data_IF_001429321171
#
_entry.id   IF_001429321171
#
_cell.length_a   1.000
_cell.length_b   1.000
_cell.length_c   1.000
_cell.angle_alpha   90.00
_cell.angle_beta   90.00
_cell.angle_gamma   90.00
#
_symmetry.space_group_name_H-M   'P 1'
#
loop_
_entity.id
_entity.type
_entity.pdbx_description
1 polymer ?
#
# COMPACT_ATOMS: atom_id res chain seq x y z
N UNK A 1 1.95 9.97 -24.50
CA UNK A 1 1.10 8.44 -24.70
C UNK A 1 0.33 8.55 -23.65
N UNK A 2 -1.21 8.11 -23.72
CA UNK A 2 -2.23 7.73 -23.19
C UNK A 2 -1.42 6.85 -21.68
N UNK A 3 -1.80 7.32 -20.67
CA UNK A 3 -1.82 6.41 -19.56
C UNK A 3 -3.06 5.85 -18.63
N UNK A 4 -3.28 4.45 -19.44
CA UNK A 4 -4.14 3.90 -19.37
C UNK A 4 -3.92 3.86 -17.24
N UNK A 5 -4.53 4.70 -16.49
CA UNK A 5 -4.97 4.98 -15.09
C UNK A 5 -5.42 3.09 -15.16
N UNK A 6 -5.01 2.62 -14.23
CA UNK A 6 -5.94 1.11 -13.74
C UNK A 6 -7.04 1.83 -12.81
N UNK A 7 -8.20 1.67 -13.42
CA UNK A 7 -9.60 1.98 -12.31
C UNK A 7 -9.40 0.99 -11.28
N UNK A 8 -8.66 0.40 -10.72
CA UNK A 8 -8.54 -0.36 -9.48
C UNK A 8 -8.42 0.34 -8.13
N UNK A 9 -9.31 0.54 -7.47
CA UNK A 9 -9.37 1.63 -6.32
C UNK A 9 -9.43 -0.10 -5.22
N UNK A 10 -8.67 0.09 -4.42
CA UNK A 10 -8.80 -1.04 -3.51
C UNK A 10 -8.86 -0.19 -1.65
N UNK A 11 -9.05 -1.28 -0.99
CA UNK A 11 -8.77 -0.58 0.66
C UNK A 11 -8.43 -1.40 1.14
N UNK A 12 -7.46 -0.96 2.14
CA UNK A 12 -6.39 -1.56 2.84
C UNK A 12 -6.84 -1.53 4.20
N UNK A 13 -7.48 -2.56 5.13
CA UNK A 13 -7.62 -2.10 6.83
C UNK A 13 -6.67 -2.77 7.39
N UNK A 14 -5.60 -1.98 8.13
CA UNK A 14 -4.77 -2.46 8.71
C UNK A 14 -5.11 -2.99 10.04
N UNK A 15 -5.03 -4.47 10.92
CA UNK A 15 -5.28 -4.31 12.38
C UNK A 15 -4.11 -4.18 13.24
N UNK A 16 -4.50 -4.72 14.08
CA UNK A 16 -3.65 -4.86 15.25
C UNK A 16 -3.20 -6.44 14.94
N UNK A 17 -1.95 -7.65 15.66
CA UNK A 17 -1.63 -8.72 15.19
C UNK A 17 -2.77 -9.52 16.23
N UNK A 18 -3.54 -10.66 15.69
CA UNK A 18 -4.81 -11.48 15.81
C UNK A 18 -5.91 -11.20 16.08
N UNK A 19 -5.84 -9.60 15.20
CA UNK A 19 -7.05 -9.54 15.22
C UNK A 19 -8.22 -9.25 13.68
N UNK A 20 -7.00 -9.95 12.80
CA UNK A 20 -7.00 -10.18 11.44
C UNK A 20 -8.70 -10.71 11.05
N UNK A 21 -8.82 -11.63 11.18
CA UNK A 21 -9.80 -12.85 11.53
C UNK A 21 -11.17 -12.21 11.75
N UNK A 22 -11.53 -11.60 13.33
CA UNK A 22 -12.48 -11.04 13.65
C UNK A 22 -13.38 -9.84 12.49
N UNK A 23 -11.97 -8.81 12.05
CA UNK A 23 -12.22 -7.85 11.26
C UNK A 23 -12.56 -8.53 10.01
N UNK A 24 -12.07 -9.47 9.58
CA UNK A 24 -12.16 -10.13 8.22
C UNK A 24 -13.70 -10.54 8.06
N UNK A 25 -14.18 -11.26 9.17
CA UNK A 25 -15.64 -11.71 9.03
C UNK A 25 -16.42 -10.49 9.25
N UNK A 26 -16.36 -9.87 10.19
CA UNK A 26 -17.29 -8.68 10.24
C UNK A 26 -17.54 -7.81 9.15
N UNK A 27 -16.67 -7.82 8.04
CA UNK A 27 -17.05 -6.81 7.03
C UNK A 27 -17.34 -7.94 5.99
N UNK A 28 -17.02 -8.92 5.92
CA UNK A 28 -17.71 -10.14 5.22
C UNK A 28 -19.39 -10.39 5.71
N UNK A 29 -19.35 -10.18 7.19
CA UNK A 29 -20.93 -10.63 7.05
C UNK A 29 -21.63 -9.24 6.46
N UNK A 30 -21.30 -8.42 6.93
CA UNK A 30 -21.73 -7.16 6.31
C UNK A 30 -21.92 -6.94 4.95
N UNK A 31 -21.16 -7.87 3.99
CA UNK A 31 -21.70 -7.83 2.68
C UNK A 31 -21.67 -6.72 1.47
N UNK A 32 -20.88 -5.32 2.42
CA UNK A 32 -20.79 -4.10 1.75
C UNK A 32 -19.43 -4.01 0.36
N UNK A 33 -18.71 -4.67 0.46
CA UNK A 33 -18.08 -5.05 -0.34
C UNK A 33 -17.07 -6.07 -0.35
N UNK A 34 -16.58 -6.78 -1.38
CA UNK A 34 -15.18 -7.93 -1.69
C UNK A 34 -14.34 -7.57 -0.50
N UNK A 35 -14.07 -8.70 0.18
CA UNK A 35 -13.49 -8.51 1.54
C UNK A 35 -12.25 -9.77 1.17
N UNK A 36 -11.09 -9.45 1.51
CA UNK A 36 -10.09 -10.81 1.48
C UNK A 36 -9.41 -10.66 2.85
N UNK A 37 -9.25 -11.69 3.26
CA UNK A 37 -8.21 -11.53 4.43
C UNK A 37 -6.77 -11.86 4.26
N UNK A 38 -5.95 -11.04 3.92
CA UNK A 38 -4.48 -10.75 3.78
C UNK A 38 -3.95 -11.62 2.39
N UNK A 39 -4.99 -11.06 0.85
CA UNK A 39 -4.96 -11.86 -0.01
C UNK A 39 -3.40 -12.31 -0.50
N UNK A 40 -3.12 -13.47 -1.05
CA UNK A 40 -1.65 -13.63 -1.82
C UNK A 40 -1.89 -13.25 -3.40
N UNK A 41 -0.31 -13.50 -4.07
CA UNK A 41 -0.96 -12.91 -5.46
C UNK A 41 -1.84 -13.59 -6.10
N UNK A 42 -1.78 -15.06 -6.08
CA UNK A 42 -2.38 -16.13 -6.34
C UNK A 42 -4.20 -15.69 -6.45
N UNK A 43 -4.93 -15.52 -5.33
CA UNK A 43 -5.95 -14.94 -4.78
C UNK A 43 -6.28 -13.68 -5.53
N UNK A 44 -5.22 -12.56 -5.78
CA UNK A 44 -5.52 -11.14 -6.04
C UNK A 44 -5.72 -11.59 -7.20
N UNK A 45 -4.88 -12.25 -8.35
CA UNK A 45 -5.14 -12.35 -9.75
C UNK A 45 -6.57 -13.22 -10.45
N UNK A 46 -6.67 -14.11 -9.77
CA UNK A 46 -8.01 -15.28 -9.62
C UNK A 46 -9.00 -14.61 -9.28
N UNK A 47 -9.04 -13.84 -7.79
CA UNK A 47 -10.46 -13.24 -7.48
C UNK A 47 -10.59 -11.88 -7.54
N UNK A 48 -9.57 -11.54 -7.05
CA UNK A 48 -9.71 -9.84 -6.62
C UNK A 48 -9.66 -9.04 -7.77
N UNK A 49 -8.92 -8.94 -8.91
CA UNK A 49 -8.88 -8.32 -9.97
C UNK A 49 -9.87 -8.03 -11.12
N UNK A 50 -11.20 -9.19 -10.53
CA UNK A 50 -12.18 -8.52 -11.06
C UNK A 50 -13.80 -7.94 -10.08
N UNK A 51 -12.72 -7.54 -8.97
CA UNK A 51 -13.94 -6.94 -7.79
C UNK A 51 -13.62 -5.47 -7.74
N UNK A 52 -14.72 -4.78 -7.83
CA UNK A 52 -14.77 -3.03 -7.76
C UNK A 52 -14.33 -3.28 -6.39
N UNK A 53 -13.42 -2.31 -5.85
CA UNK A 53 -13.07 -1.38 -4.35
C UNK A 53 -13.08 -2.89 -3.31
N UNK A 54 -12.35 -3.28 -3.59
CA UNK A 54 -11.99 -4.64 -2.59
C UNK A 54 -11.38 -4.44 -1.72
N UNK A 55 -12.07 -4.77 -0.45
CA UNK A 55 -11.22 -4.77 1.30
C UNK A 55 -9.77 -5.75 1.08
N UNK A 56 -8.89 -5.35 1.84
CA UNK A 56 -7.55 -6.05 2.15
C UNK A 56 -7.83 -5.90 3.89
N UNK A 57 -8.07 -7.13 4.21
CA UNK A 57 -7.98 -6.96 5.89
C UNK A 57 -6.01 -7.84 5.89
N UNK A 58 -5.45 -6.79 6.58
CA UNK A 58 -4.26 -7.50 6.82
C UNK A 58 -3.47 -7.22 7.93
N UNK A 59 -2.19 -7.35 8.64
CA UNK A 59 -1.72 -7.05 9.45
C UNK A 59 -0.78 -6.02 9.91
N UNK A 60 -1.16 -4.82 10.70
CA UNK A 60 -0.09 -3.77 10.76
C UNK A 60 1.07 -4.35 11.37
N UNK A 61 1.89 -3.69 10.63
CA UNK A 61 3.44 -3.38 10.63
C UNK A 61 3.67 -2.68 11.88
N UNK A 62 4.56 -3.11 12.62
CA UNK A 62 5.10 -2.54 14.00
C UNK A 62 5.68 -1.19 13.89
N UNK A 63 4.95 0.11 14.05
CA UNK A 63 5.94 1.08 14.07
C UNK A 63 5.77 1.89 12.57
N UNK A 64 4.52 1.24 12.42
CA UNK A 64 4.38 1.88 10.86
C UNK A 64 3.79 3.26 10.72
N UNK A 65 4.05 4.19 9.78
CA UNK A 65 3.49 5.94 9.51
C UNK A 65 2.15 5.98 9.89
N UNK A 66 1.87 6.61 11.13
CA UNK A 66 0.13 6.62 10.69
C UNK A 66 0.41 8.54 10.69
N UNK A 67 -1.54 8.98 11.11
CA UNK A 67 -1.61 9.54 11.10
C UNK A 67 -3.29 9.91 12.15
N UNK A 68 -3.33 10.64 12.83
CA UNK A 68 -4.75 10.45 13.82
C UNK A 68 -4.46 11.78 14.12
N UNK A 69 -5.47 12.77 13.29
CA UNK A 69 -5.92 13.58 13.66
C UNK A 69 -7.49 14.04 14.14
N UNK A 70 -8.14 13.63 15.16
CA UNK A 70 -9.34 14.20 15.19
C UNK A 70 -10.45 12.90 14.90
N UNK A 71 -10.02 11.97 14.61
CA UNK A 71 -10.66 10.73 14.57
C UNK A 71 -10.30 9.45 15.14
N UNK A 72 -11.03 8.83 15.72
CA UNK A 72 -10.67 7.10 16.58
C UNK A 72 -9.88 6.29 15.66
N UNK A 73 -10.06 6.49 13.97
CA UNK A 73 -9.10 5.75 13.01
C UNK A 73 -8.16 6.38 12.90
N UNK A 74 -6.88 5.68 12.54
CA UNK A 74 -5.44 6.08 11.74
C UNK A 74 -5.35 6.05 10.79
N UNK A 75 -5.28 7.00 9.73
CA UNK A 75 -4.66 6.44 8.47
C UNK A 75 -3.07 6.31 7.92
N UNK A 76 -2.68 5.75 7.06
CA UNK A 76 -1.53 5.35 6.65
C UNK A 76 -0.89 6.81 6.42
N UNK A 77 0.18 7.07 6.52
CA UNK A 77 0.60 8.43 6.03
C UNK A 77 0.99 7.92 4.55
N UNK A 78 1.35 9.16 3.96
CA UNK A 78 1.77 8.75 2.36
C UNK A 78 3.72 8.15 2.42
N UNK A 79 4.45 8.43 3.20
CA UNK A 79 5.51 7.89 3.58
C UNK A 79 5.20 6.06 3.80
N UNK A 80 4.23 5.49 4.08
CA UNK A 80 4.01 4.25 4.37
C UNK A 80 3.54 3.65 2.86
N UNK A 81 2.42 4.51 2.47
CA UNK A 81 1.94 4.01 0.93
C UNK A 81 3.06 3.87 -0.11
N UNK A 82 3.72 5.00 -0.22
CA UNK A 82 5.11 4.84 -1.26
C UNK A 82 5.70 3.36 -1.11
N UNK A 83 6.09 3.71 0.56
CA UNK A 83 7.06 2.00 0.76
C UNK A 83 6.30 1.10 0.71
N UNK A 84 5.17 0.66 1.01
CA UNK A 84 4.30 -0.37 0.70
C UNK A 84 3.99 -0.80 -1.20
N UNK A 85 3.76 0.28 -1.43
CA UNK A 85 3.29 -0.17 -2.83
C UNK A 85 4.71 -0.47 -3.61
N UNK A 86 5.71 -0.05 -3.41
CA UNK A 86 7.14 -0.81 -3.70
C UNK A 86 8.01 -2.12 -3.53
N UNK A 87 7.37 -1.86 -2.18
CA UNK A 87 8.08 -3.31 -1.53
C UNK A 87 6.98 -4.52 -1.82
N UNK A 88 6.21 -4.73 -1.70
CA UNK A 88 5.10 -5.78 -2.04
C UNK A 88 4.47 -5.35 -3.60
N UNK A 89 5.38 -5.65 -4.18
CA UNK A 89 5.20 -5.99 -5.88
C UNK A 89 4.30 -6.72 -6.33
N UNK A 90 3.76 -7.89 -5.56
CA UNK A 90 2.63 -8.87 -6.10
C UNK A 90 1.52 -8.78 -5.55
N UNK A 91 1.34 -8.05 -4.52
CA UNK A 91 0.12 -7.20 -4.09
C UNK A 91 -0.72 -5.86 -4.91
N UNK A 92 1.26 -4.89 -4.70
CA UNK A 92 0.55 -3.96 -5.98
C UNK A 92 0.99 -3.90 -7.13
N UNK A 93 0.97 -4.83 -7.96
CA UNK A 93 1.23 -5.54 -9.15
C UNK A 93 0.43 -4.62 -10.27
N UNK A 94 -0.61 -4.26 -10.18
CA UNK A 94 -1.31 -3.33 -11.07
C UNK A 94 -0.60 -1.43 -10.77
N UNK A 95 0.50 -1.06 -9.89
CA UNK A 95 0.92 -0.35 -9.53
C UNK A 95 2.61 0.03 -9.86
N UNK A 96 2.88 -1.50 -10.30
CA UNK A 96 4.48 -1.57 -10.86
C UNK A 96 4.55 -1.13 -11.95
N UNK A 97 5.87 -0.64 -12.19
CA UNK A 97 6.45 -0.28 -13.68
C UNK A 97 6.34 1.15 -13.83
N UNK A 98 6.03 1.91 -15.23
CA UNK A 98 5.66 3.29 -15.65
C UNK A 98 5.33 4.46 -14.04
N UNK A 99 3.98 2.91 -13.70
CA UNK A 99 2.70 4.04 -13.16
C UNK A 99 3.64 4.19 -11.70
N UNK A 100 4.27 3.34 -11.37
CA UNK A 100 4.90 3.46 -9.82
C UNK A 100 5.83 4.39 -10.07
N UNK A 101 6.89 4.68 -11.03
CA UNK A 101 8.03 5.98 -10.87
C UNK A 101 6.90 7.72 -11.02
N UNK A 102 5.79 7.59 -11.86
CA UNK A 102 4.77 8.30 -11.90
C UNK A 102 4.13 8.58 -10.29
N UNK A 103 3.77 7.90 -9.64
CA UNK A 103 3.42 7.94 -8.21
C UNK A 103 4.15 8.90 -7.31
N UNK A 104 5.45 8.09 -7.56
CA UNK A 104 6.79 8.48 -6.57
C UNK A 104 6.90 9.98 -6.48
N UNK A 105 7.38 10.23 -8.72
CA UNK A 105 7.01 11.81 -8.81
C UNK A 105 6.45 12.78 -8.25
N UNK A 106 5.38 12.16 -8.83
CA UNK A 106 4.01 13.13 -8.24
C UNK A 106 4.13 13.31 -6.63
N UNK A 107 4.09 12.46 -6.38
CA UNK A 107 4.00 12.33 -4.33
C UNK A 107 5.45 13.35 -4.24
N UNK A 108 6.05 13.70 -4.55
CA UNK A 108 7.56 14.11 -4.21
C UNK A 108 7.56 15.93 -4.57
N UNK A 109 6.82 15.81 -5.63
CA UNK A 109 6.45 17.13 -6.46
C UNK A 109 5.52 18.01 -5.85
N UNK A 110 4.33 16.99 -5.13
CA UNK A 110 3.32 17.69 -4.67
C UNK A 110 3.27 17.87 -3.28
N UNK A 111 4.01 16.36 -2.77
CA UNK A 111 4.02 16.76 -0.95
C UNK A 111 5.04 16.79 -0.36
N UNK A 112 5.23 17.43 0.97
CA UNK A 112 6.46 17.39 1.92
C UNK A 112 6.85 16.10 2.38
N UNK A 113 7.55 15.15 1.82
CA UNK A 113 7.75 13.82 2.38
C UNK A 113 8.64 13.92 3.43
N UNK A 114 8.37 12.74 4.28
CA UNK A 114 9.36 13.05 5.42
C UNK A 114 9.87 11.48 5.26
N UNK A 115 11.39 11.99 4.65
CA UNK A 115 12.21 10.77 3.84
C UNK A 115 12.93 9.80 5.17
N UNK A 116 13.09 10.21 6.39
CA UNK A 116 13.56 9.52 7.57
C UNK A 116 12.43 8.57 7.81
N UNK A 117 11.56 9.21 7.91
CA UNK A 117 10.58 8.31 8.49
C UNK A 117 9.99 7.07 7.26
N UNK A 118 10.38 7.50 6.21
CA UNK A 118 9.79 6.64 5.38
C UNK A 118 10.94 5.24 4.88
N UNK A 119 12.64 5.93 4.84
CA UNK A 119 13.23 5.03 5.78
C UNK A 119 13.59 4.28 6.40
N UNK A 120 13.22 4.34 7.62
CA UNK A 120 12.80 3.92 8.71
C UNK A 120 12.09 3.09 8.15
N UNK A 121 10.71 3.15 8.22
CA UNK A 121 9.35 2.19 7.40
C UNK A 121 10.15 0.95 6.49
N UNK A 122 10.81 1.48 6.01
CA UNK A 122 11.18 0.54 4.85
C UNK A 122 12.55 -0.43 5.54
N UNK A 123 13.11 -0.14 6.35
CA UNK A 123 14.09 -1.10 7.11
C UNK A 123 13.20 -1.88 8.25
N UNK A 124 12.22 -2.24 8.37
CA UNK A 124 10.91 -2.60 9.10
C UNK A 124 10.42 -3.46 8.14
N UNK A 125 10.09 -3.52 7.22
CA UNK A 125 9.91 -4.24 5.92
C UNK A 125 10.94 -4.71 5.09
N UNK A 126 12.13 -4.98 6.16
CA UNK A 126 13.54 -5.78 5.39
C UNK A 126 13.95 -5.58 3.83
N UNK A 127 13.29 -4.24 3.43
CA UNK A 127 13.18 -3.16 2.25
C UNK A 127 14.24 -2.61 1.88
N UNK A 128 14.96 -1.82 2.44
CA UNK A 128 15.57 -0.76 2.77
C UNK A 128 16.51 -0.36 1.97
N UNK A 129 17.35 -1.74 1.81
CA UNK A 129 18.81 -1.33 0.23
C UNK A 129 17.86 -1.49 -0.93
N UNK A 130 16.36 -2.39 -1.16
CA UNK A 130 15.63 -2.17 -2.23
C UNK A 130 14.90 -0.83 -2.33
N UNK A 131 15.03 -0.15 -1.26
CA UNK A 131 13.91 1.38 -1.15
C UNK A 131 15.63 2.19 -1.63
N UNK A 132 16.32 2.19 -1.02
CA UNK A 132 17.50 3.09 -0.92
C UNK A 132 17.92 3.38 -2.17
N UNK A 133 18.18 2.02 -3.57
CA UNK A 133 18.30 2.05 -4.83
C UNK A 133 17.32 2.54 -5.16
N UNK A 134 16.02 2.62 -5.20
CA UNK A 134 15.19 3.36 -5.73
C UNK A 134 14.81 4.62 -5.90
N UNK A 135 15.26 5.05 -4.19
CA UNK A 135 15.05 6.71 -4.04
C UNK A 135 15.79 7.32 -4.20
N UNK A 136 17.41 7.07 -3.76
CA UNK A 136 18.72 7.29 -4.73
C UNK A 136 19.11 7.29 -5.82
N UNK A 137 18.78 6.65 -6.26
CA UNK A 137 18.92 6.82 -8.22
C UNK A 137 17.52 7.73 -8.82
N UNK A 138 18.37 8.92 -9.15
CA UNK A 138 17.17 9.81 -9.49
C UNK A 138 17.14 9.25 -10.92
N UNK A 139 15.75 9.46 -11.52
CA UNK A 139 15.67 8.92 -12.54
C UNK A 139 15.72 9.97 -13.82
N UNK A 140 16.94 10.98 -13.52
CA UNK A 140 17.68 11.63 -14.50
C UNK A 140 18.90 11.45 -15.03
N UNK A 141 19.02 10.27 -14.82
CA UNK A 141 20.10 9.36 -15.47
C UNK A 141 19.62 7.90 -16.22
N UNK A 142 19.06 7.70 -17.02
CA UNK A 142 19.20 6.60 -17.97
C UNK A 142 17.93 6.32 -19.24
#
# INVERSE_FOLDING_TARGET
>A
MMTHQPRTNMIIVETDKDSESAVFNHFFNLGIRPTFLNPDSTTIDRYVRAQDEPIFVSKIISQSPKRQKGSPISYAKLEKILVDIRVDESKFSVYQGQELSSIFENAFDTFIINQDSMLRYAGRRTAQDKLKWFVLQDPSES
#
